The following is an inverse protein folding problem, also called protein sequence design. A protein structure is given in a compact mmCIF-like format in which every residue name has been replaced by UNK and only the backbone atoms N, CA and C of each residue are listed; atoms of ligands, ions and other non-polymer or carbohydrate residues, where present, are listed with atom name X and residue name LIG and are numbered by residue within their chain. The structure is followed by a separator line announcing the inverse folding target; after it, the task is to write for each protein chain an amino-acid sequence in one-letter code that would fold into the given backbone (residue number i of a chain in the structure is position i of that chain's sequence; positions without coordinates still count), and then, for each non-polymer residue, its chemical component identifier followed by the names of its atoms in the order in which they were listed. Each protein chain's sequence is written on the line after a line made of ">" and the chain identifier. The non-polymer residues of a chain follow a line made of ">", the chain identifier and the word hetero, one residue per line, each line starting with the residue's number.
data_IF_472432981163
#
_entry.id   IF_472432981163
#
_cell.length_a   1.000
_cell.length_b   1.000
_cell.length_c   1.000
_cell.angle_alpha   90.00
_cell.angle_beta   90.00
_cell.angle_gamma   90.00
#
_symmetry.space_group_name_H-M   'P 1'
#
loop_
_entity.id
_entity.type
_entity.pdbx_description
1 polymer ?
#
# COMPACT_ATOMS: atom_id res chain seq x y z
N UNK A 1 1.92 11.11 -6.39
CA UNK A 1 3.30 11.03 -6.74
C UNK A 1 4.28 10.01 -7.03
N UNK A 2 4.17 8.98 -5.71
CA UNK A 2 4.82 7.58 -5.42
C UNK A 2 5.10 7.10 -6.67
N UNK A 3 3.93 6.39 -6.68
CA UNK A 3 3.75 5.73 -7.78
C UNK A 3 4.11 5.99 -9.41
N UNK A 4 4.51 7.63 -9.90
CA UNK A 4 4.86 7.79 -11.25
C UNK A 4 5.85 8.18 -10.80
N UNK A 5 6.77 8.44 -9.84
CA UNK A 5 8.13 7.78 -10.22
C UNK A 5 8.71 6.09 -9.88
N UNK A 6 7.75 5.49 -9.61
CA UNK A 6 7.68 3.79 -10.31
C UNK A 6 8.04 3.36 -11.15
N UNK A 7 6.82 3.85 -12.05
CA UNK A 7 6.44 3.82 -13.36
C UNK A 7 7.45 4.55 -13.83
N UNK A 8 8.14 5.78 -14.12
CA UNK A 8 9.21 6.32 -14.44
C UNK A 8 10.50 5.62 -14.58
N UNK A 9 11.02 4.80 -13.60
CA UNK A 9 11.86 3.78 -13.23
C UNK A 9 11.96 3.10 -13.88
N UNK A 10 10.52 2.26 -14.17
CA UNK A 10 10.40 1.18 -14.59
C UNK A 10 10.41 1.26 -16.57
N UNK A 11 10.10 2.18 -17.25
CA UNK A 11 10.16 2.84 -17.96
C UNK A 11 11.62 2.48 -18.90
N UNK A 12 12.52 3.92 -17.48
CA UNK A 12 13.42 4.23 -18.20
C UNK A 12 14.66 2.50 -18.01
N UNK A 13 14.39 1.69 -16.98
CA UNK A 13 14.97 0.87 -17.05
C UNK A 13 14.89 -0.26 -18.43
N UNK A 14 13.76 -0.25 -18.74
CA UNK A 14 13.43 -1.21 -19.86
C UNK A 14 14.02 -0.52 -21.15
N UNK A 15 13.70 0.87 -20.88
CA UNK A 15 14.53 1.74 -22.67
C UNK A 15 16.02 1.42 -22.37
N UNK A 16 16.78 1.33 -21.54
CA UNK A 16 18.28 1.44 -21.17
C UNK A 16 18.62 -0.11 -21.40
N UNK A 17 17.56 -0.89 -21.44
CA UNK A 17 17.62 -2.42 -21.90
C UNK A 17 17.49 -2.78 -23.59
N UNK A 18 16.68 -2.43 -23.99
CA UNK A 18 15.45 -2.87 -25.12
C UNK A 18 16.74 -1.71 -26.65
N UNK A 19 16.94 -0.48 -26.21
CA UNK A 19 17.95 0.07 -27.18
C UNK A 19 18.70 -0.39 -27.64
N UNK A 20 19.48 -0.73 -26.62
CA UNK A 20 20.98 -1.09 -26.96
C UNK A 20 20.92 -2.57 -27.83
N UNK A 21 19.93 -3.43 -27.31
CA UNK A 21 19.93 -4.71 -27.44
C UNK A 21 19.06 -4.69 -29.07
N UNK A 22 18.39 -3.50 -29.28
CA UNK A 22 17.89 -3.35 -30.60
C UNK A 22 19.03 -3.00 -31.66
N UNK A 23 19.45 -1.61 -31.31
CA UNK A 23 21.31 -1.46 -32.14
C UNK A 23 22.31 -2.60 -32.39
N UNK A 24 22.06 -3.85 -31.50
CA UNK A 24 23.36 -4.47 -31.94
C UNK A 24 22.61 -5.78 -32.45
N UNK A 25 21.14 -6.05 -32.59
CA UNK A 25 20.64 -6.71 -33.56
C UNK A 25 20.43 -6.41 -35.25
N UNK A 26 19.93 -4.87 -34.84
CA UNK A 26 20.11 -4.31 -36.16
C UNK A 26 22.03 -3.67 -36.97
N UNK A 27 22.67 -4.09 -36.21
CA UNK A 27 23.70 -3.89 -37.09
C UNK A 27 24.45 -5.35 -37.08
N UNK A 28 23.72 -6.64 -36.62
CA UNK A 28 24.21 -7.51 -37.42
C UNK A 28 23.58 -7.78 -38.49
N UNK A 29 24.54 -7.49 -39.60
CA UNK A 29 24.17 -8.06 -41.00
C UNK A 29 26.22 -8.00 -41.84
N UNK A 30 26.05 -8.85 -42.47
CA UNK A 30 26.28 -10.38 -42.64
C UNK A 30 27.44 -10.88 -41.80
N UNK A 31 28.47 -9.87 -40.99
CA UNK A 31 30.01 -9.85 -40.76
C UNK A 31 29.94 -10.58 -39.73
N UNK A 32 29.36 -11.42 -38.75
CA UNK A 32 29.51 -11.97 -37.67
C UNK A 32 28.74 -13.80 -37.89
N UNK A 33 29.07 -14.47 -38.18
CA UNK A 33 28.59 -16.01 -37.56
C UNK A 33 27.32 -16.90 -36.52
N UNK A 34 26.10 -15.94 -36.56
CA UNK A 34 25.24 -15.85 -35.78
C UNK A 34 23.97 -16.46 -36.78
N UNK A 35 23.50 -17.45 -36.58
CA UNK A 35 22.54 -18.02 -37.37
C UNK A 35 21.16 -17.13 -37.66
N UNK A 36 20.31 -17.02 -38.79
CA UNK A 36 19.16 -16.36 -39.05
C UNK A 36 18.49 -16.63 -37.79
N UNK A 37 18.69 -18.08 -37.27
CA UNK A 37 17.88 -18.64 -35.86
C UNK A 37 17.90 -17.81 -34.93
N UNK A 38 19.25 -17.69 -34.41
CA UNK A 38 19.24 -16.64 -32.96
C UNK A 38 19.16 -15.70 -33.41
N UNK A 39 19.03 -14.43 -34.40
CA UNK A 39 18.23 -13.67 -35.02
C UNK A 39 16.97 -13.22 -34.14
N UNK A 40 16.74 -14.25 -34.88
CA UNK A 40 14.33 -14.36 -34.55
C UNK A 40 14.56 -14.54 -33.22
N UNK A 41 15.30 -15.64 -32.50
CA UNK A 41 15.35 -15.86 -31.36
C UNK A 41 15.54 -14.50 -30.06
N UNK A 42 16.31 -13.73 -30.84
CA UNK A 42 16.64 -12.83 -29.96
C UNK A 42 15.37 -11.11 -30.45
N UNK A 43 14.87 -11.44 -31.49
CA UNK A 43 13.83 -10.21 -31.55
C UNK A 43 12.18 -10.82 -30.66
N UNK A 44 12.23 -12.01 -31.03
CA UNK A 44 10.92 -13.10 -30.26
C UNK A 44 10.97 -12.30 -28.54
N UNK A 45 12.42 -12.79 -28.43
CA UNK A 45 12.71 -12.07 -26.79
C UNK A 45 12.70 -10.66 -26.41
N UNK A 46 12.69 -10.29 -27.18
CA UNK A 46 12.49 -8.88 -27.47
C UNK A 46 10.65 -8.24 -27.26
N UNK A 47 10.80 -8.84 -28.47
CA UNK A 47 9.05 -9.05 -28.46
C UNK A 47 8.16 -9.00 -27.37
N UNK A 48 8.69 -10.15 -26.43
CA UNK A 48 7.54 -10.81 -25.10
C UNK A 48 8.06 -9.79 -23.92
N UNK A 49 9.31 -9.21 -23.69
CA UNK A 49 9.62 -8.17 -23.10
C UNK A 49 8.86 -7.15 -22.92
N UNK A 50 8.98 -6.41 -24.68
CA UNK A 50 7.86 -5.24 -24.87
C UNK A 50 6.33 -5.18 -24.57
N UNK A 51 6.01 -6.75 -24.70
CA UNK A 51 4.72 -6.79 -24.66
C UNK A 51 4.03 -7.61 -22.62
N UNK A 52 5.20 -7.62 -22.26
CA UNK A 52 5.67 -7.69 -20.73
C UNK A 52 5.32 -6.20 -20.26
N UNK A 53 5.91 -5.52 -20.56
CA UNK A 53 6.33 -4.10 -19.98
C UNK A 53 4.72 -3.36 -20.18
N UNK A 54 4.18 -3.67 -21.54
CA UNK A 54 2.55 -2.80 -21.92
C UNK A 54 1.61 -3.40 -20.78
N UNK A 55 1.88 -4.47 -20.65
CA UNK A 55 0.96 -5.29 -19.43
C UNK A 55 1.00 -4.86 -18.38
N UNK A 56 2.11 -4.50 -17.75
CA UNK A 56 2.37 -4.20 -16.13
C UNK A 56 1.99 -2.48 -16.37
N UNK A 57 2.55 -1.90 -17.37
CA UNK A 57 1.93 -0.40 -17.83
C UNK A 57 0.62 -0.01 -17.62
N UNK A 58 0.04 -0.99 -17.98
CA UNK A 58 -1.60 -0.96 -18.32
C UNK A 58 -2.09 -1.11 -16.46
N UNK A 59 -1.60 -2.04 -16.27
CA UNK A 59 -2.07 -2.50 -14.41
C UNK A 59 -1.34 -1.55 -13.58
N UNK A 60 -0.34 -0.78 -14.15
CA UNK A 60 -0.07 0.44 -12.71
C UNK A 60 -0.70 1.84 -12.98
N UNK A 61 -1.45 1.85 -14.29
CA UNK A 61 -1.71 3.19 -14.94
C UNK A 61 -3.31 2.79 -14.62
N UNK A 62 -4.16 1.69 -14.42
CA UNK A 62 -5.31 1.21 -13.51
C UNK A 62 -5.33 1.76 -12.61
N UNK A 63 -4.62 1.25 -11.72
CA UNK A 63 -4.02 1.08 -10.51
C UNK A 63 -3.70 2.69 -9.82
N UNK A 64 -3.18 3.68 -10.68
CA UNK A 64 -2.98 4.79 -10.53
C UNK A 64 -4.11 5.99 -10.98
N UNK A 65 -5.13 5.47 -11.69
CA UNK A 65 -6.33 6.50 -11.83
C UNK A 65 -7.15 5.88 -10.35
N UNK A 66 -7.23 4.60 -9.84
CA UNK A 66 -8.29 4.13 -9.14
C UNK A 66 -8.14 5.25 -7.50
N UNK A 67 -6.78 5.05 -7.16
CA UNK A 67 -6.20 5.76 -6.71
C UNK A 67 -6.21 7.55 -6.39
N UNK A 68 -6.37 8.08 -7.84
CA UNK A 68 -6.38 8.95 -8.16
C UNK A 68 -7.95 9.28 -7.90
N UNK A 69 -9.32 8.75 -8.52
CA UNK A 69 -10.43 8.87 -8.15
C UNK A 69 -10.94 8.58 -6.78
N UNK A 70 -10.38 7.83 -5.87
CA UNK A 70 -10.53 7.57 -4.73
C UNK A 70 -9.80 9.11 -4.00
N UNK A 71 -8.84 9.40 -4.11
CA UNK A 71 -8.76 10.82 -3.44
C UNK A 71 -9.17 11.98 -3.47
N UNK A 72 -10.01 11.97 -5.44
CA UNK A 72 -11.15 13.05 -5.76
C UNK A 72 -11.58 12.94 -4.85
N UNK A 73 -12.88 11.71 -4.68
CA UNK A 73 -13.91 11.57 -3.78
C UNK A 73 -13.86 11.59 -2.34
N UNK A 74 -12.78 11.35 -1.86
CA UNK A 74 -12.51 12.07 -0.38
C UNK A 74 -11.89 13.39 -0.30
N UNK A 75 -11.06 14.45 -1.09
CA UNK A 75 -10.91 15.23 -0.96
C UNK A 75 -12.49 16.16 -0.91
N UNK A 76 -13.77 15.83 -2.25
CA UNK A 76 -14.70 16.33 -2.32
C UNK A 76 -15.23 16.27 -1.22
N UNK A 77 -15.41 14.88 -0.70
CA UNK A 77 -16.19 14.63 0.59
C UNK A 77 -15.89 15.51 2.01
N UNK A 78 -14.48 16.18 1.75
CA UNK A 78 -13.96 16.90 2.63
C UNK A 78 -14.77 18.67 2.67
N UNK A 79 -14.52 19.07 1.04
CA UNK A 79 -14.62 19.95 0.47
C UNK A 79 -16.02 20.21 1.00
N UNK A 80 -17.31 19.55 0.94
CA UNK A 80 -18.30 19.24 1.26
C UNK A 80 -18.65 19.72 2.91
N UNK A 81 -17.84 19.33 3.79
CA UNK A 81 -18.00 19.34 5.16
C UNK A 81 -17.52 20.94 5.48
N UNK A 82 -16.50 21.75 4.15
CA UNK A 82 -15.68 22.96 4.61
C UNK A 82 -17.03 24.05 4.16
N UNK A 83 -18.14 23.74 3.16
CA UNK A 83 -19.01 24.05 2.87
C UNK A 83 -20.32 24.72 4.08
N UNK A 84 -20.19 23.87 4.93
CA UNK A 84 -21.17 23.95 5.92
C UNK A 84 -20.81 24.90 7.13
N UNK A 85 -21.40 25.60 7.37
CA UNK A 85 -21.34 26.92 8.54
C UNK A 85 -22.14 26.26 9.82
N UNK A 86 -22.82 25.47 9.74
CA UNK A 86 -23.26 25.08 11.21
C UNK A 86 -23.60 23.58 11.23
N UNK A 87 -23.09 23.39 12.61
CA UNK A 87 -23.53 21.72 12.89
C UNK A 87 -25.13 21.37 13.16
N UNK A 88 -26.10 22.40 12.99
CA UNK A 88 -27.41 22.16 13.18
C UNK A 88 -27.89 22.27 11.45
N UNK A 89 -27.36 22.59 10.32
CA UNK A 89 -27.36 22.09 9.22
C UNK A 89 -28.03 21.10 8.57
N UNK A 90 -28.83 20.27 8.01
CA UNK A 90 -29.08 18.91 7.39
C UNK A 90 -28.10 18.51 6.81
N UNK A 91 -27.61 19.55 6.07
CA UNK A 91 -26.32 18.93 5.28
C UNK A 91 -25.38 18.75 6.24
N UNK A 92 -25.17 19.00 7.74
CA UNK A 92 -24.15 18.13 8.52
C UNK A 92 -24.83 17.01 8.64
N UNK A 93 -26.12 16.41 9.75
CA UNK A 93 -26.95 15.30 9.25
C UNK A 93 -26.36 14.60 8.38
N UNK A 94 -26.61 14.92 7.14
CA UNK A 94 -26.29 13.81 6.56
C UNK A 94 -24.72 13.68 5.85
N UNK A 95 -23.91 14.68 5.68
CA UNK A 95 -22.62 14.61 5.62
C UNK A 95 -22.16 13.48 6.95
N UNK A 96 -22.44 13.72 7.95
CA UNK A 96 -22.18 13.09 9.56
C UNK A 96 -22.35 11.46 8.99
N UNK A 97 -23.90 11.15 8.38
CA UNK A 97 -23.99 9.64 8.30
C UNK A 97 -23.09 8.64 7.34
N UNK A 98 -22.39 9.66 6.48
CA UNK A 98 -21.20 9.03 5.61
C UNK A 98 -20.18 8.86 6.42
N UNK A 99 -19.27 9.76 7.51
CA UNK A 99 -19.09 9.79 8.13
C UNK A 99 -19.20 8.61 9.38
N UNK A 100 -20.15 8.16 10.02
CA UNK A 100 -20.17 7.15 10.66
C UNK A 100 -20.45 5.98 9.98
N UNK A 101 -20.70 5.42 8.66
CA UNK A 101 -20.56 4.36 7.68
C UNK A 101 -19.64 4.05 7.62
N UNK A 102 -18.59 5.24 7.34
CA UNK A 102 -17.35 4.72 6.91
C UNK A 102 -16.10 4.42 8.67
N UNK A 103 -16.57 4.75 9.74
CA UNK A 103 -16.31 4.82 10.73
C UNK A 103 -16.51 3.48 11.25
N UNK A 104 -17.66 3.03 10.78
CA UNK A 104 -18.05 1.46 11.21
C UNK A 104 -17.43 0.28 10.04
N UNK A 105 -17.53 0.74 8.95
CA UNK A 105 -16.84 0.03 8.22
C UNK A 105 -15.19 -0.22 8.44
N UNK A 106 -14.67 0.84 8.47
CA UNK A 106 -13.10 0.73 9.26
C UNK A 106 -13.49 0.07 10.44
N UNK A 107 -13.91 0.23 11.43
CA UNK A 107 -14.32 -0.98 12.85
C UNK A 107 -14.34 -2.35 12.71
N UNK A 108 -15.34 -2.48 11.98
CA UNK A 108 -15.63 -4.09 11.32
C UNK A 108 -13.96 -4.51 10.55
N UNK A 109 -13.68 -3.94 9.63
CA UNK A 109 -12.15 -4.83 8.62
C UNK A 109 -11.23 -4.38 10.02
N UNK A 110 -10.82 -4.30 11.06
CA UNK A 110 -9.92 -3.71 12.37
C UNK A 110 -10.22 -5.21 12.88
N UNK A 111 -11.74 -5.49 12.97
CA UNK A 111 -12.09 -6.39 13.90
C UNK A 111 -12.14 -8.12 13.64
N UNK A 112 -12.33 -8.14 12.11
CA UNK A 112 -12.59 -9.59 11.29
C UNK A 112 -13.06 -9.42 10.73
N UNK A 113 -14.26 -8.84 10.54
CA UNK A 113 -15.68 -8.40 9.93
C UNK A 113 -15.48 -8.31 8.03
N UNK A 114 -14.86 -8.45 7.36
CA UNK A 114 -14.59 -7.88 6.27
C UNK A 114 -15.68 -8.54 5.33
N UNK A 115 -16.24 -9.05 5.29
CA UNK A 115 -17.72 -9.27 4.40
C UNK A 115 -18.79 -8.51 4.95
N UNK A 116 -18.54 -8.31 5.80
CA UNK A 116 -19.90 -7.68 6.63
C UNK A 116 -19.44 -5.61 6.14
N UNK A 117 -18.39 -5.98 6.16
CA UNK A 117 -17.69 -4.26 5.93
C UNK A 117 -18.07 -4.28 4.83
N UNK A 118 -17.81 -4.86 3.67
CA UNK A 118 -17.71 -4.83 2.25
C UNK A 118 -19.42 -4.72 1.94
N UNK A 119 -20.02 -4.89 2.81
CA UNK A 119 -21.29 -5.10 2.15
C UNK A 119 -21.77 -3.66 2.46
N UNK A 120 -21.76 -3.63 3.71
CA UNK A 120 -22.01 -1.88 4.04
C UNK A 120 -20.94 -1.10 3.38
N UNK A 121 -20.29 -0.99 3.18
CA UNK A 121 -19.53 0.00 1.94
C UNK A 121 -20.20 -0.07 0.86
N UNK A 122 -20.94 -1.14 0.05
CA UNK A 122 -21.69 -1.13 -1.18
C UNK A 122 -23.06 -0.56 -0.98
N UNK A 123 -23.37 -1.05 0.18
CA UNK A 123 -24.60 -0.76 0.62
C UNK A 123 -24.64 0.79 0.65
N UNK A 124 -23.75 1.33 0.69
CA UNK A 124 -23.99 2.97 1.71
C UNK A 124 -23.43 3.58 0.37
N UNK A 125 -22.63 3.37 -0.87
CA UNK A 125 -21.81 3.65 -1.69
C UNK A 125 -20.69 4.27 -1.09
N UNK A 126 -19.79 4.11 0.01
CA UNK A 126 -18.77 5.02 -0.02
C UNK A 126 -17.25 3.54 0.82
N UNK A 127 -17.31 2.97 -0.82
CA UNK A 127 -16.09 1.98 -1.12
C UNK A 127 -15.31 2.75 -1.17
N UNK A 128 -15.08 4.13 -2.13
CA UNK A 128 -13.76 4.79 -2.54
C UNK A 128 -13.53 5.50 -1.61
N UNK A 129 -14.38 5.97 -0.51
CA UNK A 129 -14.26 6.55 1.23
C UNK A 129 -14.06 5.69 1.90
N UNK A 130 -13.76 4.14 1.85
CA UNK A 130 -13.12 3.63 2.95
C UNK A 130 -11.81 2.52 2.10
N UNK A 131 -10.64 1.99 2.88
CA UNK A 131 -9.41 1.59 2.65
C UNK A 131 -9.68 0.24 2.29
N UNK A 132 -11.04 -0.57 2.04
CA UNK A 132 -10.94 -1.90 1.75
C UNK A 132 -9.65 -3.05 1.56
N UNK A 133 -9.48 -2.79 0.29
CA UNK A 133 -8.36 -3.89 -0.11
C UNK A 133 -7.28 -3.89 0.50
N UNK A 134 -6.52 -2.59 1.23
CA UNK A 134 -5.84 -2.56 2.84
C UNK A 134 -5.82 -3.14 3.54
N UNK A 135 -6.55 -3.04 4.11
CA UNK A 135 -7.32 -3.96 5.65
C UNK A 135 -7.58 -5.52 5.22
N UNK A 136 -8.26 -5.84 3.88
CA UNK A 136 -8.31 -7.48 3.50
C UNK A 136 -6.82 -7.87 3.59
N UNK A 137 -5.91 -7.00 2.76
CA UNK A 137 -4.49 -7.76 2.56
C UNK A 137 -3.83 -7.89 4.26
N UNK A 138 -3.91 -6.68 4.93
CA UNK A 138 -3.73 -6.58 6.35
C UNK A 138 -4.39 -7.91 7.17
N UNK A 139 -5.14 -8.39 7.15
CA UNK A 139 -5.60 -9.25 7.78
C UNK A 139 -5.26 -10.59 7.28
N UNK A 140 -5.55 -11.02 5.63
CA UNK A 140 -4.45 -12.21 4.98
C UNK A 140 -3.44 -12.44 5.84
N UNK A 141 -2.48 -11.40 6.16
CA UNK A 141 -1.05 -11.37 6.37
C UNK A 141 -1.23 -11.89 8.33
N UNK A 142 -2.35 -11.00 8.48
CA UNK A 142 -1.98 -11.00 10.36
C UNK A 142 -2.98 -12.58 10.61
N UNK A 143 -3.83 -13.43 9.75
CA UNK A 143 -4.64 -14.25 10.23
C UNK A 143 -3.22 -15.63 9.56
N UNK A 144 -2.44 -15.55 8.57
CA UNK A 144 -1.32 -16.77 8.14
C UNK A 144 -0.56 -16.34 9.10
N UNK A 145 -0.25 -15.15 9.68
CA UNK A 145 0.95 -15.47 11.30
C UNK A 145 0.34 -15.78 12.27
N UNK A 146 -0.84 -15.83 12.37
CA UNK A 146 -1.21 -16.30 13.71
C UNK A 146 -1.59 -18.21 13.41
N UNK A 147 -1.81 -18.64 12.40
CA UNK A 147 -1.59 -19.34 11.93
C UNK A 147 -0.10 -20.19 11.85
N UNK A 148 1.21 -19.52 12.50
CA UNK A 148 2.57 -19.64 12.33
C UNK A 148 3.04 -19.78 11.15
N UNK A 149 2.53 -19.17 9.77
CA UNK A 149 2.51 -19.37 8.41
C UNK A 149 2.94 -17.99 7.64
N UNK A 150 4.22 -17.63 7.49
CA UNK A 150 4.86 -16.83 7.35
C UNK A 150 4.91 -16.31 5.72
N UNK A 151 4.48 -17.23 4.89
CA UNK A 151 4.72 -17.09 3.29
C UNK A 151 3.87 -15.75 2.94
N UNK A 152 2.88 -15.18 3.54
CA UNK A 152 1.75 -14.10 2.87
C UNK A 152 2.81 -12.66 3.70
N UNK A 153 3.14 -12.71 4.40
CA UNK A 153 3.72 -11.82 5.17
C UNK A 153 5.25 -11.67 4.28
N UNK A 154 6.41 -12.72 4.42
CA UNK A 154 7.04 -12.34 3.44
C UNK A 154 7.15 -11.99 1.83
N UNK A 155 6.12 -12.60 1.22
CA UNK A 155 5.52 -12.16 -0.41
C UNK A 155 5.14 -10.44 0.36
N UNK A 156 4.79 -10.03 1.15
CA UNK A 156 3.63 -8.43 1.10
C UNK A 156 5.33 -7.97 1.35
N UNK A 157 6.62 -8.08 2.04
CA UNK A 157 7.67 -7.71 2.27
C UNK A 157 8.70 -7.09 1.05
N UNK A 158 8.20 -8.35 0.48
CA UNK A 158 9.34 -8.14 -0.81
C UNK A 158 8.76 -7.49 -1.72
N UNK A 159 7.02 -7.08 -1.79
CA UNK A 159 6.56 -6.00 -2.94
C UNK A 159 6.59 -4.90 -1.77
N UNK A 160 7.27 -4.37 -0.81
CA UNK A 160 7.08 -3.02 0.04
C UNK A 160 8.33 -3.27 0.14
N UNK A 161 9.49 -3.56 0.14
CA UNK A 161 10.73 -3.53 0.23
C UNK A 161 11.23 -1.96 0.20
N UNK A 162 10.90 -1.43 -0.38
CA UNK A 162 11.27 0.20 -1.00
C UNK A 162 10.54 0.84 0.05
N UNK A 163 9.41 0.72 0.60
CA UNK A 163 8.64 1.59 1.44
C UNK A 163 9.05 0.90 3.34
N UNK A 164 9.43 -0.59 3.22
CA UNK A 164 9.78 -0.80 4.55
C UNK A 164 11.47 -0.57 4.46
N UNK A 165 12.41 0.12 3.88
CA UNK A 165 13.76 0.45 3.87
C UNK A 165 13.84 1.71 4.54
N UNK A 166 12.53 2.84 3.57
CA UNK A 166 12.34 4.23 3.92
C UNK A 166 11.77 4.18 5.55
N UNK A 167 11.06 3.29 6.00
CA UNK A 167 9.70 3.26 7.09
C UNK A 167 10.78 2.68 7.92
N UNK A 168 12.07 1.78 8.13
CA UNK A 168 12.84 1.23 9.24
C UNK A 168 13.44 2.78 9.72
N UNK A 169 13.58 3.71 8.93
CA UNK A 169 14.04 4.86 9.46
C UNK A 169 13.19 5.41 10.27
N UNK A 170 11.91 5.27 10.35
CA UNK A 170 10.45 6.22 10.80
C UNK A 170 10.46 4.69 11.97
N UNK A 171 10.70 3.54 11.99
CA UNK A 171 10.25 2.48 12.91
C UNK A 171 11.29 2.46 13.80
N UNK A 172 12.74 3.38 13.66
CA UNK A 172 13.85 3.48 14.44
C UNK A 172 13.20 4.39 15.42
N UNK A 173 11.91 4.68 15.18
CA UNK A 173 10.88 5.89 16.06
C UNK A 173 10.89 5.20 17.66
N UNK A 174 11.44 5.45 18.43
CA UNK A 174 11.34 4.98 19.88
C UNK A 174 9.65 4.76 20.04
N UNK A 175 8.98 5.75 20.14
CA UNK A 175 7.52 5.41 19.91
C UNK A 175 6.82 4.23 19.29
N UNK A 176 7.14 3.62 18.00
CA UNK A 176 6.56 2.85 17.58
C UNK A 176 7.04 1.13 18.23
N UNK A 177 8.71 1.37 18.11
CA UNK A 177 8.89 0.12 19.73
C UNK A 177 8.57 0.45 20.57
N UNK A 178 8.06 1.46 21.53
CA UNK A 178 7.33 1.63 22.30
C UNK A 178 5.88 1.31 22.19
N UNK A 179 4.90 1.38 21.20
CA UNK A 179 3.55 1.00 21.11
C UNK A 179 3.76 -0.51 20.65
N UNK A 180 4.30 -0.90 19.67
CA UNK A 180 4.20 -2.67 19.53
C UNK A 180 5.04 -3.38 20.95
N UNK A 181 5.96 -2.60 21.65
CA UNK A 181 6.61 -3.68 22.94
C UNK A 181 5.33 -3.53 24.15
N UNK A 182 4.45 -2.45 24.33
CA UNK A 182 2.88 -2.26 25.04
C UNK A 182 1.72 -3.20 24.31
N UNK A 183 1.68 -3.75 23.12
CA UNK A 183 0.65 -4.53 22.41
C UNK A 183 1.40 -6.26 22.84
N UNK A 184 2.36 -6.33 22.58
CA UNK A 184 3.03 -7.68 22.52
C UNK A 184 3.42 -8.05 23.95
N UNK A 185 3.30 -7.72 25.32
CA UNK A 185 4.04 -7.78 26.38
C UNK A 185 2.99 -7.38 27.58
N UNK A 186 2.99 -7.79 28.12
CA UNK A 186 2.16 -7.82 29.68
C UNK A 186 2.95 -6.70 30.45
N UNK A 187 2.24 -6.02 31.44
CA UNK A 187 2.74 -4.72 32.10
C UNK A 187 3.88 -5.12 32.97
N UNK A 188 4.11 -6.43 33.40
CA UNK A 188 5.37 -7.28 34.09
C UNK A 188 6.63 -7.92 33.10
N UNK A 189 6.41 -7.22 32.34
CA UNK A 189 7.44 -7.87 31.51
C UNK A 189 8.70 -7.64 31.27
N UNK A 190 9.70 -8.71 32.23
CA UNK A 190 10.96 -9.00 32.09
C UNK A 190 12.03 -8.45 30.62
N UNK A 191 11.04 -8.54 29.57
CA UNK A 191 11.69 -8.55 28.19
C UNK A 191 12.99 -6.80 28.17
N UNK A 192 13.68 -7.27 27.82
CA UNK A 192 14.56 -5.39 27.75
C UNK A 192 14.11 -5.02 26.22
N UNK A 193 14.25 -4.09 25.92
CA UNK A 193 13.89 -2.36 26.82
C UNK A 193 12.66 -2.47 27.32
N UNK A 194 11.96 -3.42 26.88
CA UNK A 194 10.53 -3.11 27.40
C UNK A 194 10.36 -3.23 28.54
N UNK A 195 11.15 -3.93 29.88
CA UNK A 195 10.79 -3.55 30.97
C UNK A 195 10.70 -2.32 31.59
N UNK A 196 11.41 -1.35 31.21
CA UNK A 196 11.59 0.30 31.69
C UNK A 196 10.50 1.04 31.29
N UNK A 197 9.47 0.84 30.22
CA UNK A 197 8.77 1.53 29.20
C UNK A 197 7.06 1.64 30.37
N UNK A 198 7.15 0.98 31.15
CA UNK A 198 6.18 0.99 32.10
C UNK A 198 6.44 1.67 33.20
N UNK A 199 7.35 1.99 33.61
CA UNK A 199 7.64 2.58 34.95
C UNK A 199 7.68 4.35 34.07
N UNK A 200 8.10 4.69 33.06
CA UNK A 200 8.35 6.19 32.96
C UNK A 200 6.87 6.68 33.05
N UNK A 201 5.83 5.91 32.79
CA UNK A 201 4.56 6.43 32.60
C UNK A 201 4.06 6.90 33.85
N UNK A 202 4.29 6.31 35.26
CA UNK A 202 3.93 6.73 36.16
C UNK A 202 4.17 8.29 36.75
N UNK A 203 5.56 8.90 36.48
CA UNK A 203 5.90 10.23 36.81
C UNK A 203 5.51 10.95 35.97
N UNK A 204 5.27 10.63 34.56
CA UNK A 204 4.54 12.31 33.88
C UNK A 204 2.91 11.94 34.00
N UNK A 205 2.22 11.27 34.70
CA UNK A 205 0.99 11.33 34.40
C UNK A 205 0.64 12.14 35.91
N UNK A 206 1.61 11.99 37.13
CA UNK A 206 1.09 12.13 38.42
C UNK A 206 1.48 13.77 38.32
N UNK A 207 2.35 14.38 37.38
CA UNK A 207 2.42 15.86 37.13
C UNK A 207 1.48 16.46 36.46
N UNK A 208 0.38 15.97 35.71
CA UNK A 208 -0.93 16.38 35.32
C UNK A 208 -2.52 16.59 36.05
N UNK A 209 -1.88 15.86 37.01
CA UNK A 209 -3.17 16.33 38.30
C UNK A 209 -2.75 16.60 38.88
#
# INVERSE_FOLDING_TARGET
>A
MRECYSLQRIVEREREYILPSLKATASISPCNGQTPDQTLAALDAMISRMQGLKRKMENLHQEERKIHDQSRKRIEHLENLHQIHSLADVKYDQWSRVRLDRLVTDYMLRSGYTESARQLAHEKDIEDLADLNVFIQCQRVAESLRRGESKDALQWCSENKAALKKSQVCVQSTEIHRAAGLLAFPRDTMAEPYKVLFHIYLDQFLHLF
#
